data_IF_696430284979
#
_entry.id   IF_696430284979
#
_cell.length_a   1.000
_cell.length_b   1.000
_cell.length_c   1.000
_cell.angle_alpha   90.00
_cell.angle_beta   90.00
_cell.angle_gamma   90.00
#
_symmetry.space_group_name_H-M   'P 1'
#
loop_
_entity.id
_entity.type
_entity.pdbx_description
1 polymer ?
#
# COMPACT_ATOMS: atom_id res chain seq x y z
N UNK A 1 -14.06 72.72 13.68
CA UNK A 1 -13.07 72.12 12.70
C UNK A 1 -12.98 70.38 13.16
N UNK A 2 -13.34 70.01 12.76
CA UNK A 2 -13.69 68.35 13.36
C UNK A 2 -12.98 67.62 12.29
N UNK A 3 -11.33 66.82 12.88
CA UNK A 3 -11.00 65.96 12.52
C UNK A 3 -11.24 64.96 12.52
N UNK A 4 -11.39 64.13 11.37
CA UNK A 4 -11.77 63.02 10.72
C UNK A 4 -10.50 62.08 10.94
N UNK A 5 -9.91 61.43 11.79
CA UNK A 5 -8.96 60.26 11.62
C UNK A 5 -9.47 58.77 11.29
N UNK A 6 -9.27 58.16 10.25
CA UNK A 6 -9.37 57.19 9.13
C UNK A 6 -8.11 56.28 10.09
N UNK A 7 -8.86 55.27 10.70
CA UNK A 7 -8.33 53.86 10.96
C UNK A 7 -8.19 52.77 9.94
N UNK A 8 -7.02 52.66 9.32
CA UNK A 8 -6.86 51.43 7.79
C UNK A 8 -6.77 50.52 8.93
N UNK A 9 -7.76 49.33 9.03
CA UNK A 9 -7.59 48.42 9.85
C UNK A 9 -7.09 46.95 8.51
N UNK A 10 -5.60 47.20 8.46
CA UNK A 10 -5.17 45.85 7.26
C UNK A 10 -5.45 44.69 8.11
N UNK A 11 -6.23 43.62 7.30
CA UNK A 11 -6.46 42.82 7.79
C UNK A 11 -5.44 41.36 7.01
N UNK A 12 -4.38 40.55 7.66
CA UNK A 12 -3.24 39.70 7.02
C UNK A 12 -4.25 38.44 7.00
N UNK A 13 -5.05 38.18 6.32
CA UNK A 13 -5.22 36.72 5.68
C UNK A 13 -4.26 36.01 5.44
N UNK A 14 -3.73 35.73 6.94
CA UNK A 14 -2.79 34.35 6.77
C UNK A 14 -3.72 33.28 6.23
N UNK A 15 -3.35 32.86 4.72
CA UNK A 15 -3.33 31.50 4.69
C UNK A 15 -2.74 30.70 4.94
N UNK A 16 -3.46 29.74 6.19
CA UNK A 16 -2.81 28.42 6.63
C UNK A 16 -2.42 27.58 5.46
N UNK A 17 -1.66 27.15 4.97
CA UNK A 17 -1.26 26.23 4.07
C UNK A 17 -2.18 24.72 5.20
N UNK A 18 -2.77 24.55 4.57
CA UNK A 18 -3.17 23.31 5.45
C UNK A 18 -1.96 21.83 4.84
N UNK A 19 -1.11 21.98 5.85
CA UNK A 19 -0.54 20.78 5.74
C UNK A 19 -1.06 19.30 5.73
N UNK A 20 -1.68 18.57 4.75
CA UNK A 20 -2.32 17.32 5.32
C UNK A 20 -2.35 16.31 6.46
N UNK A 21 -2.56 15.93 6.73
CA UNK A 21 -2.61 15.10 8.32
C UNK A 21 -1.35 13.61 7.25
N UNK A 22 -0.37 13.16 8.27
CA UNK A 22 -0.06 12.28 7.58
C UNK A 22 -0.43 11.15 7.73
N UNK A 23 -0.65 10.10 6.79
CA UNK A 23 -0.58 8.89 6.07
C UNK A 23 -0.49 8.10 7.92
N UNK A 24 -1.81 7.16 8.03
CA UNK A 24 -1.73 5.97 8.87
C UNK A 24 -1.23 5.12 8.27
N UNK A 25 0.33 4.81 7.90
CA UNK A 25 0.70 3.54 7.01
C UNK A 25 0.28 2.22 7.47
N UNK A 26 0.57 2.30 8.61
CA UNK A 26 0.16 0.98 9.11
C UNK A 26 -1.33 0.50 8.91
N UNK A 27 -2.37 1.26 8.82
CA UNK A 27 -3.39 1.24 9.10
C UNK A 27 -3.70 0.71 7.48
N UNK A 28 -3.26 1.46 6.75
CA UNK A 28 -2.98 1.05 4.58
C UNK A 28 -2.84 -0.38 4.52
N UNK A 29 -1.39 -0.36 5.27
CA UNK A 29 -1.05 -2.24 5.06
C UNK A 29 -2.17 -2.79 5.61
N UNK A 30 -2.54 -2.67 6.72
CA UNK A 30 -3.30 -3.44 7.60
C UNK A 30 -4.80 -3.75 6.97
N UNK A 31 -5.07 -3.05 6.05
CA UNK A 31 -6.72 -2.88 5.27
C UNK A 31 -5.62 -3.72 3.95
N UNK A 32 -4.87 -3.41 3.30
CA UNK A 32 -4.53 -4.47 2.74
C UNK A 32 -4.62 -5.60 2.45
N UNK A 33 -3.52 -6.34 3.66
CA UNK A 33 -3.38 -7.64 4.02
C UNK A 33 -4.62 -8.79 4.51
N UNK A 34 -5.41 -8.01 5.30
CA UNK A 34 -7.05 -8.20 5.85
C UNK A 34 -7.50 -8.22 4.07
N UNK A 35 -7.92 -7.42 3.20
CA UNK A 35 -8.43 -7.71 2.26
C UNK A 35 -7.69 -8.55 1.36
N UNK A 36 -6.57 -9.07 1.34
CA UNK A 36 -5.71 -9.69 0.90
C UNK A 36 -6.51 -11.56 1.20
N UNK A 37 -6.27 -11.43 2.67
CA UNK A 37 -6.65 -12.71 3.26
C UNK A 37 -7.96 -13.18 3.25
N UNK A 38 -8.86 -12.22 3.28
CA UNK A 38 -10.20 -12.45 2.90
C UNK A 38 -10.47 -12.78 1.39
N UNK A 39 -9.80 -12.40 0.22
CA UNK A 39 -9.99 -12.86 -0.87
C UNK A 39 -10.86 -11.66 -1.72
N UNK A 40 -10.78 -10.57 -0.96
CA UNK A 40 -11.81 -9.18 -1.71
C UNK A 40 -11.05 -8.83 -2.42
N UNK A 41 -10.09 -9.56 -3.75
CA UNK A 41 -9.75 -9.28 -4.95
C UNK A 41 -10.20 -7.77 -5.49
N UNK A 42 -11.68 -7.56 -5.96
CA UNK A 42 -11.94 -6.42 -6.43
C UNK A 42 -11.45 -4.70 -5.21
N UNK A 43 -11.26 -5.05 -3.91
CA UNK A 43 -10.63 -4.23 -2.77
C UNK A 43 -9.39 -4.25 -2.96
N UNK A 44 -8.60 -5.20 -2.85
CA UNK A 44 -7.58 -4.87 -3.19
C UNK A 44 -6.86 -4.31 -4.50
N UNK A 45 -7.36 -4.73 -6.05
CA UNK A 45 -7.61 -3.64 -6.88
C UNK A 45 -7.99 -2.07 -6.75
N UNK A 46 -8.83 -1.52 -5.89
CA UNK A 46 -9.20 -0.55 -5.72
C UNK A 46 -8.16 -0.01 -4.52
N UNK A 47 -7.28 -0.54 -3.74
CA UNK A 47 -6.43 0.39 -3.23
C UNK A 47 -5.16 0.61 -4.26
N UNK A 48 -5.13 -0.09 -5.57
CA UNK A 48 -4.08 0.07 -6.58
C UNK A 48 -4.24 1.55 -7.16
N UNK A 49 -3.03 2.13 -6.95
CA UNK A 49 -2.65 3.19 -7.75
C UNK A 49 -2.50 3.14 -9.76
N UNK A 50 -3.10 3.78 -10.17
CA UNK A 50 -3.38 3.96 -11.36
C UNK A 50 -1.66 3.55 -11.95
N UNK A 51 -0.80 4.60 -11.65
CA UNK A 51 0.29 4.21 -12.13
C UNK A 51 1.66 3.23 -11.05
N UNK A 52 0.64 2.62 -10.59
CA UNK A 52 1.13 1.17 -9.58
C UNK A 52 2.33 0.25 -10.08
N UNK A 53 3.65 0.01 -9.96
CA UNK A 53 4.82 -0.70 -10.23
C UNK A 53 4.57 -2.13 -9.40
N UNK A 54 5.03 -3.21 -9.69
CA UNK A 54 5.34 -4.25 -9.11
C UNK A 54 6.37 -5.20 -9.85
N UNK A 55 7.09 -5.20 -8.50
CA UNK A 55 8.66 -5.90 -8.67
C UNK A 55 8.74 -7.45 -7.84
N UNK A 56 8.99 -8.07 -8.80
CA UNK A 56 9.00 -9.52 -7.70
C UNK A 56 10.57 -10.14 -8.13
N UNK A 57 11.59 -10.50 -7.82
CA UNK A 57 12.77 -10.85 -8.45
C UNK A 57 13.03 -10.13 -10.11
N UNK A 58 13.24 -10.58 -10.80
CA UNK A 58 13.45 -10.22 -12.47
C UNK A 58 11.96 -9.84 -12.65
N UNK A 59 10.94 -10.23 -11.91
CA UNK A 59 9.54 -10.04 -12.82
C UNK A 59 9.13 -8.46 -12.64
N UNK A 60 8.22 -7.72 -13.79
CA UNK A 60 8.04 -6.49 -13.20
C UNK A 60 6.77 -6.46 -14.41
N UNK A 61 5.83 -5.83 -13.46
CA UNK A 61 4.42 -5.09 -14.38
C UNK A 61 4.28 -3.74 -13.78
N UNK A 62 3.88 -3.44 -14.71
CA UNK A 62 3.61 -1.57 -14.95
C UNK A 62 2.03 -1.51 -15.06
N UNK A 63 1.21 -0.77 -14.07
CA UNK A 63 -0.21 -0.06 -14.07
C UNK A 63 -0.94 -1.12 -13.71
N UNK A 64 -2.17 0.31 -13.50
CA UNK A 64 -2.88 -0.67 -12.01
C UNK A 64 -3.75 -1.91 -13.16
N UNK A 65 -3.78 -1.88 -14.43
CA UNK A 65 -4.66 -3.11 -15.15
C UNK A 65 -3.34 -4.56 -15.36
N UNK A 66 -2.15 -3.94 -15.32
CA UNK A 66 -1.57 -5.49 -15.69
C UNK A 66 -1.16 -6.00 -14.07
N UNK A 67 -0.68 -4.86 -12.97
CA UNK A 67 -0.69 -5.39 -11.64
C UNK A 67 -1.75 -6.12 -11.15
N UNK A 68 -3.17 -5.69 -11.42
CA UNK A 68 -4.49 -6.27 -11.19
C UNK A 68 -4.56 -7.87 -11.60
N UNK A 69 -4.40 -7.90 -12.97
CA UNK A 69 -4.39 -9.36 -13.05
C UNK A 69 -3.00 -9.61 -13.42
N UNK A 70 -2.10 -9.94 -13.58
CA UNK A 70 -0.87 -10.68 -13.33
C UNK A 70 -0.36 -10.98 -12.19
N UNK A 71 -0.63 -9.96 -10.88
CA UNK A 71 -0.42 -10.10 -9.58
C UNK A 71 -1.72 -10.85 -9.14
N UNK A 72 -2.43 -9.95 -8.81
CA UNK A 72 -3.48 -9.90 -7.89
C UNK A 72 -4.69 -10.96 -8.22
N UNK A 73 -5.13 -10.93 -9.49
CA UNK A 73 -5.45 -11.88 -9.66
C UNK A 73 -5.85 -13.04 -10.13
N UNK A 74 -4.37 -13.67 -10.60
CA UNK A 74 -3.62 -14.84 -10.72
C UNK A 74 -3.18 -15.48 -8.99
N UNK A 75 -2.48 -14.47 -8.03
CA UNK A 75 -2.04 -14.97 -6.77
C UNK A 75 -2.83 -15.32 -5.49
N UNK A 76 -3.84 -14.17 -5.71
CA UNK A 76 -4.73 -13.70 -4.30
C UNK A 76 -5.27 -15.09 -3.76
N UNK A 77 -5.71 -16.10 -4.74
CA UNK A 77 -6.49 -17.41 -4.58
C UNK A 77 -5.93 -18.31 -3.83
N UNK A 78 -4.47 -18.95 -4.22
CA UNK A 78 -3.07 -19.47 -4.11
C UNK A 78 -2.53 -19.30 -3.12
N UNK A 79 -2.93 -17.71 -2.16
CA UNK A 79 -1.88 -17.28 -1.10
C UNK A 79 -3.08 -17.72 0.27
N UNK A 80 -2.79 -17.70 1.17
CA UNK A 80 -3.62 -17.47 2.13
C UNK A 80 -2.49 -17.34 3.35
N UNK A 81 -3.05 -16.58 4.86
CA UNK A 81 -2.59 -16.47 5.99
C UNK A 81 -1.24 -15.07 6.18
N UNK A 82 -1.37 -14.64 4.93
CA UNK A 82 -0.21 -13.50 4.71
C UNK A 82 -0.06 -12.43 5.48
N UNK A 83 0.82 -12.32 6.49
CA UNK A 83 1.63 -11.42 7.59
C UNK A 83 2.60 -10.84 7.15
N UNK A 84 2.92 -9.77 7.70
CA UNK A 84 4.30 -9.10 8.12
C UNK A 84 4.70 -8.54 9.23
N UNK A 85 5.92 -8.14 9.14
CA UNK A 85 7.00 -7.67 10.50
C UNK A 85 7.67 -6.97 9.85
N UNK A 86 7.38 -5.41 10.09
CA UNK A 86 7.80 -4.43 9.57
C UNK A 86 8.85 -4.24 10.23
N UNK A 87 10.13 -3.77 9.49
CA UNK A 87 11.60 -3.29 10.14
C UNK A 87 11.84 -1.90 9.49
N UNK A 88 10.60 -1.66 8.98
CA UNK A 88 11.38 0.75 8.42
C UNK A 88 9.80 0.90 8.19
N UNK A 89 9.40 1.95 8.67
CA UNK A 89 8.62 2.77 8.23
C UNK A 89 8.69 4.26 8.02
N UNK A 90 8.09 4.90 6.90
CA UNK A 90 8.10 6.26 6.57
C UNK A 90 6.26 7.20 6.19
N UNK A 91 6.23 8.12 6.77
CA UNK A 91 5.51 8.89 6.27
C UNK A 91 5.35 10.28 6.07
N UNK A 92 4.88 10.96 5.47
CA UNK A 92 4.81 12.72 4.97
C UNK A 92 3.60 12.86 4.69
N UNK A 93 3.55 14.19 4.12
CA UNK A 93 2.03 14.44 3.68
C UNK A 93 1.60 13.86 2.03
N UNK A 94 2.39 13.13 1.52
CA UNK A 94 2.10 12.82 0.17
C UNK A 94 2.68 10.79 -0.23
N UNK A 95 3.65 10.74 1.05
CA UNK A 95 3.91 9.75 0.75
C UNK A 95 4.23 8.92 1.94
N UNK A 96 4.31 7.29 2.02
CA UNK A 96 4.47 6.91 2.98
C UNK A 96 4.45 5.06 2.52
N UNK A 97 5.46 5.00 3.43
CA UNK A 97 6.21 3.63 3.42
C UNK A 97 6.31 2.37 4.22
N UNK A 98 6.07 1.09 3.86
CA UNK A 98 6.70 -0.18 5.06
C UNK A 98 7.76 -0.40 4.38
N UNK A 99 8.55 -1.41 5.14
CA UNK A 99 9.20 -2.27 4.47
C UNK A 99 9.86 -3.61 5.41
N UNK A 100 9.79 -4.89 5.13
CA UNK A 100 10.15 -5.59 5.82
C UNK A 100 9.92 -7.04 5.97
N UNK A 101 9.46 -7.93 6.81
CA UNK A 101 9.75 -9.62 5.80
C UNK A 101 8.28 -9.69 6.03
N UNK A 102 7.65 -10.90 5.38
CA UNK A 102 6.51 -11.29 5.15
C UNK A 102 6.70 -13.39 5.42
N UNK A 103 5.43 -13.66 5.65
CA UNK A 103 5.44 -14.95 5.36
C UNK A 103 3.88 -15.19 4.29
N UNK A 104 3.73 -16.07 4.19
CA UNK A 104 2.47 -16.51 3.57
C UNK A 104 1.91 -18.02 3.64
N UNK A 105 1.12 -18.87 3.52
CA UNK A 105 0.64 -20.15 3.47
C UNK A 105 0.64 -20.04 1.63
N UNK A 106 0.90 -21.34 0.90
CA UNK A 106 1.31 -21.67 0.13
C UNK A 106 0.34 -22.73 -0.35
N UNK A 107 -1.46 -22.33 -0.83
CA UNK A 107 -2.47 -23.55 -1.08
C UNK A 107 -2.01 -24.34 -2.05
N UNK A 108 -1.81 -25.37 -2.11
CA UNK A 108 -1.55 -26.77 -2.55
C UNK A 108 -2.72 -26.68 -3.86
N UNK A 109 -2.30 -26.95 -4.74
CA UNK A 109 -3.04 -26.86 -5.97
C UNK A 109 -3.83 -28.08 -6.75
N UNK A 110 -3.55 -29.36 -5.21
CA UNK A 110 -4.41 -30.75 -5.89
C UNK A 110 -4.36 -30.89 -3.83
N UNK A 111 -5.83 -31.21 -3.52
CA UNK A 111 -5.79 -31.44 -1.81
C UNK A 111 -4.98 -32.47 -1.42
N UNK A 112 -4.33 -33.56 -2.07
CA UNK A 112 -3.41 -34.37 -1.24
C UNK A 112 -1.96 -33.83 -1.34
N UNK A 113 -1.41 -32.48 -2.18
CA UNK A 113 -0.44 -32.18 -1.58
C UNK A 113 -0.35 -31.32 -0.61
N UNK A 114 1.00 -31.11 0.43
CA UNK A 114 1.34 -30.31 1.15
C UNK A 114 1.14 -29.19 0.73
N UNK A 115 0.34 -27.90 2.04
CA UNK A 115 1.04 -26.84 2.25
C UNK A 115 2.06 -26.30 1.71
N UNK A 116 2.57 -24.89 1.22
CA UNK A 116 4.30 -24.75 0.96
C UNK A 116 3.84 -23.42 2.18
N UNK A 117 5.05 -22.50 2.66
CA UNK A 117 5.33 -21.30 3.43
C UNK A 117 6.16 -20.62 2.41
N UNK A 118 5.65 -19.85 1.65
CA UNK A 118 6.39 -18.50 1.67
C UNK A 118 6.64 -17.47 2.52
N UNK A 119 7.98 -17.08 2.42
CA UNK A 119 8.67 -15.67 3.19
C UNK A 119 9.66 -15.39 2.19
N UNK A 120 9.49 -13.79 2.75
CA UNK A 120 10.61 -12.92 1.76
C UNK A 120 10.73 -11.75 2.38
N UNK A 121 11.15 -10.75 1.69
CA UNK A 121 11.18 -9.27 1.95
C UNK A 121 9.95 -8.29 0.91
N UNK A 122 9.73 -7.55 1.93
CA UNK A 122 8.97 -6.61 1.12
C UNK A 122 8.88 -4.94 1.71
N UNK A 123 8.81 -4.40 0.12
CA UNK A 123 8.50 -3.03 0.17
C UNK A 123 6.93 -2.21 0.05
N UNK A 124 6.09 -1.65 0.45
CA UNK A 124 5.05 -1.05 -0.17
C UNK A 124 5.26 0.07 0.15
N UNK A 125 4.99 1.02 -1.15
CA UNK A 125 4.82 2.24 -0.99
C UNK A 125 3.47 2.96 -1.19
N UNK A 126 2.98 4.00 -0.85
CA UNK A 126 1.60 4.98 -0.83
C UNK A 126 1.76 6.16 -1.09
N UNK A 127 1.00 6.55 -2.17
CA UNK A 127 1.34 7.82 -2.14
C UNK A 127 -0.11 8.43 -2.27
N UNK A 128 -0.32 9.78 -1.66
CA UNK A 128 -1.61 10.64 -1.63
C UNK A 128 -1.85 11.08 -3.11
N UNK A 129 -3.52 11.10 -3.82
CA UNK A 129 -3.57 11.32 -4.67
C UNK A 129 -4.26 12.46 -4.56
N UNK A 130 -4.68 13.50 -5.81
CA UNK A 130 -4.97 14.45 -5.67
C UNK A 130 -6.85 14.94 -5.35
N UNK A 131 -7.08 13.77 -5.13
CA UNK A 131 -8.54 13.49 -4.11
C UNK A 131 -8.50 13.39 -3.00
N UNK A 132 -7.31 13.33 -2.32
CA UNK A 132 -6.80 13.20 -1.15
C UNK A 132 -7.07 11.41 -0.71
N UNK A 133 -7.16 10.52 -1.53
CA UNK A 133 -7.30 9.35 -1.06
C UNK A 133 -5.62 8.93 -1.56
N UNK A 134 -5.31 7.85 -0.68
CA UNK A 134 -4.18 7.10 -0.56
C UNK A 134 -4.33 5.79 -1.37
N UNK A 135 -3.55 5.41 -2.24
CA UNK A 135 -3.41 4.24 -2.89
C UNK A 135 -2.03 3.67 -2.98
N UNK A 136 -1.99 2.49 -3.20
CA UNK A 136 -0.45 1.96 -3.30
C UNK A 136 0.01 1.85 -4.63
N UNK A 137 1.24 2.91 -4.66
CA UNK A 137 2.31 2.92 -5.93
C UNK A 137 3.31 2.05 -6.91
N UNK A 138 3.38 1.55 -5.37
CA UNK A 138 4.89 0.71 -6.09
C UNK A 138 4.84 -0.66 -4.23
N UNK A 139 5.14 -1.94 -5.07
CA UNK A 139 5.07 -3.01 -4.17
C UNK A 139 6.77 -4.13 -4.77
N UNK A 140 7.16 -4.00 -3.99
CA UNK A 140 8.50 -4.86 -3.96
C UNK A 140 8.22 -6.21 -3.12
N UNK A 141 8.76 -7.71 -3.54
CA UNK A 141 8.71 -8.68 -3.56
C UNK A 141 10.08 -9.26 -3.12
N UNK A 142 10.47 -9.66 -2.48
CA UNK A 142 11.64 -10.82 -2.66
C UNK A 142 11.70 -11.97 -1.92
N UNK A 143 11.22 -12.98 -2.71
CA UNK A 143 10.89 -14.10 -2.11
C UNK A 143 11.88 -15.13 -1.66
N UNK A 144 12.25 -16.04 -0.55
CA UNK A 144 13.01 -17.01 -0.53
C UNK A 144 12.23 -18.09 -1.36
N UNK A 145 13.10 -19.45 -1.37
CA UNK A 145 12.65 -20.72 -2.19
C UNK A 145 11.26 -21.13 -0.85
N UNK A 146 10.10 -21.62 -1.85
CA UNK A 146 9.01 -22.18 -0.87
C UNK A 146 9.37 -23.01 -0.34
N UNK A 147 9.19 -23.32 1.20
CA UNK A 147 9.54 -24.44 1.81
C UNK A 147 8.17 -25.42 2.05
N UNK A 148 8.27 -26.81 2.38
CA UNK A 148 6.96 -27.47 2.24
C UNK A 148 6.81 -27.37 4.07
N UNK A 149 5.19 -26.96 4.53
CA UNK A 149 4.87 -27.06 5.78
C UNK A 149 4.70 -28.69 6.49
N UNK A 150 5.96 -28.64 7.30
CA UNK A 150 5.59 -30.22 8.05
C UNK A 150 4.53 -29.80 8.46
#
# INVERSE_FOLDING_TARGET
MKTIVLALAGGLLLAGCKSGEPANVQALNQEFIRAWNNKETDKVIGLLAEDVQFLQGNVRFNGKSEVSQKWVRETITSLSDLKTNVVSSGTDATIAYEAGTFSVDVLPEQPQQPHGIGEGNFTLLWKKGTDDTWKLSYAQLEDLPVQVKQ
#
